data_IF_929862393751
#
_entry.id   IF_929862393751
#
_cell.length_a   1.000
_cell.length_b   1.000
_cell.length_c   1.000
_cell.angle_alpha   90.00
_cell.angle_beta   90.00
_cell.angle_gamma   90.00
#
_symmetry.space_group_name_H-M   'P 1'
#
loop_
_entity.id
_entity.type
_entity.pdbx_description
1 polymer ?
#
# COMPACT_ATOMS: atom_id res chain seq x y z
N UNK A 1 -4.91 6.14 7.99
CA UNK A 1 -5.37 5.34 6.83
C UNK A 1 -3.99 4.42 6.17
N UNK A 2 -3.97 2.86 5.94
CA UNK A 2 -3.12 2.75 5.25
C UNK A 2 -3.17 1.93 4.25
N UNK A 3 -2.45 2.40 2.91
CA UNK A 3 -3.26 1.65 2.13
C UNK A 3 -1.36 0.82 2.08
N UNK A 4 -2.02 -0.57 1.16
CA UNK A 4 -0.83 -1.87 1.42
C UNK A 4 -1.09 -1.95 -0.49
N UNK A 5 0.02 -1.90 -0.91
CA UNK A 5 0.50 -2.30 -2.02
C UNK A 5 0.28 -3.95 -2.40
N UNK A 6 -0.53 -4.84 -2.86
CA UNK A 6 -0.30 -6.56 -3.21
C UNK A 6 0.52 -6.46 -4.30
N UNK A 7 1.23 -7.44 -4.77
CA UNK A 7 1.40 -7.95 -5.75
C UNK A 7 1.60 -9.93 -5.26
N UNK A 8 1.77 -10.31 -6.48
CA UNK A 8 2.04 -12.36 -6.08
C UNK A 8 3.10 -12.32 -5.10
N UNK A 9 3.95 -11.59 -4.71
CA UNK A 9 5.03 -12.46 -3.97
C UNK A 9 4.67 -11.75 -2.53
N UNK A 10 3.23 -11.57 -2.48
CA UNK A 10 2.90 -10.99 -0.40
C UNK A 10 2.45 -11.87 0.21
N UNK A 11 2.30 -13.29 -0.05
CA UNK A 11 1.73 -14.25 1.18
C UNK A 11 2.77 -14.70 1.82
N UNK A 12 3.24 -13.57 2.60
CA UNK A 12 4.32 -14.05 3.88
C UNK A 12 3.46 -14.00 4.77
N UNK A 13 3.76 -14.93 5.45
CA UNK A 13 2.99 -15.69 6.76
C UNK A 13 2.71 -14.50 7.60
N UNK A 14 3.63 -13.27 7.86
CA UNK A 14 3.97 -12.31 8.58
C UNK A 14 2.57 -11.52 8.17
N UNK A 15 2.34 -11.22 6.80
CA UNK A 15 1.39 -10.49 6.30
C UNK A 15 0.43 -10.48 6.94
N UNK A 16 0.03 -11.83 7.20
CA UNK A 16 -1.50 -12.13 7.16
C UNK A 16 -1.86 -11.74 9.08
N UNK A 17 -0.98 -12.33 9.95
CA UNK A 17 -1.10 -11.85 10.98
C UNK A 17 -1.06 -9.94 11.49
N UNK A 18 -0.06 -9.21 10.36
CA UNK A 18 -0.23 -7.96 10.25
C UNK A 18 -1.28 -7.42 10.12
N UNK A 19 -2.20 -7.70 8.75
CA UNK A 19 -3.38 -7.05 8.43
C UNK A 19 -4.30 -7.62 9.30
N UNK A 20 -4.35 -8.80 9.83
CA UNK A 20 -5.60 -9.05 10.87
C UNK A 20 -5.58 -8.09 11.94
N UNK A 21 -4.31 -7.46 12.05
CA UNK A 21 -3.90 -6.88 13.67
C UNK A 21 -4.68 -5.31 13.22
N UNK A 22 -3.80 -4.98 11.86
CA UNK A 22 -4.33 -3.73 11.29
C UNK A 22 -5.91 -3.44 11.21
N UNK A 23 -6.44 -4.18 10.59
CA UNK A 23 -7.92 -3.94 9.86
C UNK A 23 -8.83 -2.92 11.46
N UNK A 24 -8.50 -3.89 12.64
CA UNK A 24 -9.39 -3.25 13.26
C UNK A 24 -9.31 -2.23 13.83
N UNK A 25 -8.19 -1.38 13.50
CA UNK A 25 -8.04 0.16 13.96
C UNK A 25 -8.24 0.88 12.84
N UNK A 26 -7.48 0.52 11.94
CA UNK A 26 -7.83 1.21 9.98
C UNK A 26 -8.06 0.80 9.35
N UNK A 27 -8.62 1.46 8.59
CA UNK A 27 -9.27 1.17 6.57
C UNK A 27 -7.76 1.08 6.14
N UNK A 28 -8.03 -0.63 5.50
CA UNK A 28 -6.87 -0.79 4.50
C UNK A 28 -7.24 -1.02 3.35
N UNK A 29 -6.54 -0.37 2.63
CA UNK A 29 -6.72 -0.19 1.13
C UNK A 29 -5.54 -0.57 0.13
N UNK A 30 -6.22 -1.50 -1.00
CA UNK A 30 -5.03 -2.16 -2.00
C UNK A 30 -4.86 -1.57 -3.26
N UNK A 31 -3.51 -0.59 -3.29
CA UNK A 31 -3.48 -0.25 -4.57
C UNK A 31 -2.74 -0.49 -5.63
N UNK A 32 -2.91 -1.24 -6.41
CA UNK A 32 -2.20 -2.03 -7.60
C UNK A 32 -2.00 -1.68 -9.25
N UNK A 33 -0.67 -1.43 -9.78
CA UNK A 33 -0.74 -1.35 -11.32
C UNK A 33 -0.42 -2.60 -11.92
N UNK A 34 -1.08 -3.64 -11.04
CA UNK A 34 -1.49 -5.25 -12.17
C UNK A 34 -2.69 -5.59 -13.34
N UNK A 35 -2.33 -6.24 -14.06
CA UNK A 35 -3.49 -6.01 -14.83
C UNK A 35 -4.91 -6.73 -14.65
N UNK A 36 -5.84 -6.04 -14.78
CA UNK A 36 -6.97 -6.60 -14.21
C UNK A 36 -7.50 -7.62 -13.36
N UNK A 37 -7.03 -8.59 -14.51
CA UNK A 37 -7.79 -9.85 -14.75
C UNK A 37 -7.10 -10.54 -14.07
N UNK A 38 -5.76 -10.53 -14.13
CA UNK A 38 -5.09 -11.68 -13.37
C UNK A 38 -4.22 -11.08 -11.66
N UNK A 39 -4.33 -9.58 -11.44
CA UNK A 39 -4.04 -8.79 -10.19
C UNK A 39 -5.18 -9.52 -9.54
N UNK A 40 -6.42 -9.05 -9.85
CA UNK A 40 -7.74 -8.53 -9.27
C UNK A 40 -8.39 -10.25 -9.17
N UNK A 41 -7.63 -11.57 -9.23
CA UNK A 41 -7.99 -12.46 -9.63
C UNK A 41 -7.27 -13.06 -8.07
N UNK A 42 -5.39 -12.62 -8.69
CA UNK A 42 -5.13 -13.32 -7.62
C UNK A 42 -5.37 -12.42 -5.89
N UNK A 43 -5.91 -11.50 -6.09
CA UNK A 43 -5.92 -10.48 -4.85
C UNK A 43 -7.22 -10.92 -4.25
N UNK A 44 -8.23 -10.97 -4.68
CA UNK A 44 -9.37 -11.71 -4.49
C UNK A 44 -9.60 -13.12 -3.78
N UNK A 45 -8.48 -13.96 -4.08
CA UNK A 45 -8.65 -15.14 -3.74
C UNK A 45 -7.86 -15.46 -2.57
N UNK A 46 -7.26 -13.95 -2.41
CA UNK A 46 -5.92 -14.10 -1.21
C UNK A 46 -7.20 -14.12 0.06
N UNK A 47 -6.09 -15.28 1.06
CA UNK A 47 -6.79 -14.70 2.62
C UNK A 47 -6.68 -13.60 2.84
N UNK A 48 -5.71 -12.89 2.69
CA UNK A 48 -6.02 -12.03 3.31
C UNK A 48 -7.01 -10.38 3.02
N UNK A 49 -7.22 -10.71 1.54
CA UNK A 49 -8.48 -9.77 0.73
C UNK A 49 -9.46 -9.30 1.63
N UNK A 50 -10.10 -10.29 2.46
CA UNK A 50 -11.31 -10.24 3.77
C UNK A 50 -10.63 -8.97 4.28
N UNK A 51 -9.58 -8.65 4.69
CA UNK A 51 -9.79 -7.17 5.76
C UNK A 51 -9.29 -6.09 5.07
N UNK A 52 -8.98 -5.96 3.77
CA UNK A 52 -9.07 -5.09 2.96
C UNK A 52 -10.00 -4.40 2.63
N UNK A 53 -11.18 -2.99 2.79
CA UNK A 53 -12.05 -2.11 2.87
C UNK A 53 -12.38 -2.01 1.29
N UNK A 54 -10.98 -2.03 0.66
CA UNK A 54 -11.26 -1.63 -1.22
C UNK A 54 -10.16 -1.93 -1.71
N UNK A 55 -9.85 -2.18 -3.14
CA UNK A 55 -8.81 -2.85 -3.81
C UNK A 55 -9.10 -1.95 -5.14
N UNK A 56 -8.06 -0.69 -5.67
CA UNK A 56 -8.02 0.25 -6.38
C UNK A 56 -7.05 -0.97 -7.58
N UNK A 57 -7.51 -1.03 -8.94
CA UNK A 57 -6.44 -2.15 -9.71
C UNK A 57 -6.35 -0.63 -11.13
N UNK A 58 -5.12 0.02 -11.47
CA UNK A 58 -4.93 0.78 -12.27
C UNK A 58 -5.75 0.50 -13.74
N UNK A 59 -5.86 -0.51 -14.17
CA UNK A 59 -6.63 -0.81 -15.05
C UNK A 59 -8.06 -0.19 -15.13
N UNK A 60 -8.89 -0.75 -14.08
CA UNK A 60 -10.05 0.05 -13.42
C UNK A 60 -10.59 1.29 -13.92
N UNK A 61 -9.20 2.40 -12.94
CA UNK A 61 -9.47 3.86 -12.98
C UNK A 61 -8.51 4.54 -14.32
N UNK A 62 -7.88 3.58 -14.99
CA UNK A 62 -7.15 4.58 -16.14
C UNK A 62 -5.97 5.15 -15.48
N UNK A 63 -5.42 4.81 -14.42
CA UNK A 63 -4.32 6.13 -14.35
C UNK A 63 -3.52 4.65 -12.96
N UNK A 64 -1.76 4.86 -13.16
CA UNK A 64 -1.30 4.02 -12.32
C UNK A 64 -0.56 5.08 -11.36
N UNK A 65 0.36 4.12 -10.83
CA UNK A 65 1.25 4.79 -10.03
C UNK A 65 2.05 5.07 -10.49
N UNK A 66 3.25 6.33 -10.19
CA UNK A 66 3.19 7.10 -9.37
C UNK A 66 2.09 7.98 -9.80
N UNK A 67 1.68 8.37 -10.46
CA UNK A 67 0.67 9.44 -10.77
C UNK A 67 -0.63 9.31 -9.17
N UNK A 68 -0.46 10.64 -8.44
CA UNK A 68 -1.58 10.59 -7.51
C UNK A 68 -3.07 10.34 -7.99
N UNK A 69 -3.33 10.40 -9.03
CA UNK A 69 -5.07 10.73 -8.99
C UNK A 69 -5.46 8.73 -8.63
N UNK A 70 -4.41 7.90 -8.91
CA UNK A 70 -4.98 6.55 -8.08
C UNK A 70 -5.15 6.44 -6.98
N UNK A 71 -4.29 7.47 -5.94
CA UNK A 71 -4.59 7.20 -4.61
C UNK A 71 -6.13 7.78 -4.50
N UNK A 72 -6.43 9.39 -5.12
CA UNK A 72 -7.82 9.78 -5.13
C UNK A 72 -8.46 9.01 -5.14
N UNK A 73 -8.45 8.36 -6.19
CA UNK A 73 -9.63 6.77 -6.16
C UNK A 73 -10.04 6.19 -5.18
N UNK A 74 -8.71 5.75 -4.47
CA UNK A 74 -8.73 4.38 -3.39
C UNK A 74 -9.31 5.59 -1.75
N UNK A 75 -9.09 6.91 -1.62
CA UNK A 75 -9.54 7.48 -0.64
C UNK A 75 -11.15 7.94 -1.12
N UNK A 76 -11.11 8.53 -2.21
CA UNK A 76 -12.92 8.18 -2.56
C UNK A 76 -13.86 7.31 -2.58
N UNK A 77 -13.01 5.96 -2.34
CA UNK A 77 -13.59 4.77 -2.34
C UNK A 77 -14.30 4.46 -1.07
N UNK A 78 -13.68 4.74 -0.44
CA UNK A 78 -13.36 4.56 0.97
C UNK A 78 -13.96 5.86 1.57
N UNK A 79 -14.29 7.01 1.22
CA UNK A 79 -14.74 8.41 1.89
C UNK A 79 -13.65 8.82 3.07
N UNK A 80 -12.57 9.14 2.27
CA UNK A 80 -11.98 9.39 3.32
C UNK A 80 -11.21 11.17 2.83
N UNK A 81 -11.11 11.93 3.27
CA UNK A 81 -10.52 13.16 2.91
C UNK A 81 -9.16 13.40 3.33
N UNK A 82 -8.72 13.22 5.11
CA UNK A 82 -7.65 13.67 4.90
C UNK A 82 -6.26 13.19 5.21
N UNK A 83 -6.00 13.36 4.24
CA UNK A 83 -4.42 12.87 3.70
C UNK A 83 -3.62 12.91 5.07
N UNK A 84 -3.50 13.87 6.18
CA UNK A 84 -2.15 13.74 6.85
C UNK A 84 -2.12 12.45 7.91
N UNK A 85 -3.59 11.58 8.17
CA UNK A 85 -3.07 10.42 8.60
C UNK A 85 -3.29 8.97 7.59
N UNK A 86 -2.82 9.10 6.23
CA UNK A 86 -3.10 8.23 5.24
C UNK A 86 -1.76 7.85 5.11
N UNK A 87 -1.29 6.78 5.23
CA UNK A 87 0.05 5.84 5.13
C UNK A 87 0.20 4.87 3.92
N UNK A 88 0.89 5.02 3.05
CA UNK A 88 1.33 3.82 1.79
C UNK A 88 2.51 3.58 2.26
N UNK A 89 2.60 1.75 1.92
CA UNK A 89 3.18 0.68 2.00
C UNK A 89 3.48 0.37 0.98
N UNK A 90 4.89 0.12 0.83
CA UNK A 90 5.32 -0.58 -0.90
C UNK A 90 6.82 -0.91 -0.94
N UNK A 91 6.87 -1.71 -1.70
CA UNK A 91 8.60 -1.99 -2.24
C UNK A 91 9.21 -1.20 -3.19
N UNK A 92 8.24 -0.52 -3.87
CA UNK A 92 8.73 -0.15 -5.07
C UNK A 92 8.97 1.48 -4.82
N UNK A 93 10.20 1.92 -4.68
CA UNK A 93 10.59 3.50 -4.73
C UNK A 93 10.21 4.22 -5.54
N UNK A 94 10.05 3.94 -7.15
CA UNK A 94 9.86 4.65 -8.36
C UNK A 94 8.44 4.53 -8.52
N UNK A 95 7.58 3.80 -8.05
CA UNK A 95 5.96 3.73 -7.97
C UNK A 95 5.27 4.06 -6.80
N UNK A 96 5.46 3.16 -5.71
CA UNK A 96 4.82 2.88 -4.61
C UNK A 96 4.84 4.33 -3.68
N UNK A 97 6.64 4.73 -3.61
CA UNK A 97 7.22 6.05 -2.85
C UNK A 97 6.94 6.99 -3.40
N UNK A 98 7.18 7.20 -4.61
CA UNK A 98 7.20 8.33 -5.69
C UNK A 98 5.65 9.12 -5.67
N UNK A 99 4.50 7.93 -5.34
CA UNK A 99 3.30 8.13 -5.92
C UNK A 99 3.10 8.88 -4.79
N UNK A 100 3.30 8.08 -3.26
CA UNK A 100 2.73 8.46 -1.91
C UNK A 100 2.92 10.29 -1.75
N UNK A 101 4.92 10.33 -2.59
CA UNK A 101 5.34 11.99 -2.03
C UNK A 101 4.29 12.78 -3.32
N UNK A 102 3.89 12.41 -4.36
CA UNK A 102 3.33 13.31 -5.34
C UNK A 102 1.75 13.11 -4.68
N UNK A 103 1.28 12.50 -4.23
CA UNK A 103 -0.24 12.84 -3.44
C UNK A 103 -0.33 13.52 -2.34
N UNK A 104 1.15 13.45 -1.55
CA UNK A 104 1.27 14.29 -0.12
C UNK A 104 0.87 13.70 0.60
N UNK A 105 1.29 12.28 0.79
CA UNK A 105 0.81 11.38 2.14
C UNK A 105 2.03 10.46 2.68
N UNK A 106 2.05 10.57 3.96
CA UNK A 106 3.53 9.82 4.25
C UNK A 106 4.04 8.69 3.69
N UNK A 107 4.83 7.99 3.22
CA UNK A 107 5.42 6.72 2.93
C UNK A 107 6.40 5.83 3.61
N UNK A 108 5.74 4.20 3.55
CA UNK A 108 6.57 3.50 4.08
C UNK A 108 7.13 2.35 2.72
N UNK A 109 8.52 2.58 2.96
CA UNK A 109 9.37 1.78 1.81
C UNK A 109 9.59 0.43 2.55
N UNK A 110 9.22 -0.65 2.20
CA UNK A 110 9.25 -2.04 2.69
C UNK A 110 10.37 -2.81 1.57
N UNK A 111 11.83 -2.77 2.64
CA UNK A 111 12.91 -3.07 1.92
C UNK A 111 13.53 -3.83 2.54
N UNK A 112 12.71 -5.38 2.72
CA UNK A 112 14.00 -6.50 3.10
C UNK A 112 14.88 -6.98 3.40
N UNK A 113 15.92 -6.53 1.89
CA UNK A 113 16.57 -7.14 1.75
C UNK A 113 18.12 -6.26 1.69
N UNK A 114 17.12 -5.30 2.51
CA UNK A 114 18.08 -3.77 3.19
C UNK A 114 18.87 -3.15 1.67
N UNK A 115 18.20 -3.44 0.24
CA UNK A 115 18.68 -2.65 -0.71
C UNK A 115 19.36 -0.79 -0.15
N UNK A 116 20.44 -0.50 -0.72
CA UNK A 116 20.98 0.77 -0.99
C UNK A 116 19.99 1.62 -1.60
N UNK A 117 19.45 2.96 -1.24
CA UNK A 117 18.52 3.85 -2.24
C UNK A 117 19.58 4.48 -2.37
N UNK A 118 19.20 4.39 -3.71
CA UNK A 118 20.98 5.30 -4.85
C UNK A 118 19.54 6.12 -5.53
N UNK A 119 18.18 6.49 -5.01
CA UNK A 119 17.55 7.57 -5.78
C UNK A 119 17.61 8.72 -4.79
N UNK A 120 17.04 9.84 -5.67
CA UNK A 120 16.35 11.13 -4.46
C UNK A 120 15.48 10.84 -3.79
N UNK A 121 14.86 9.65 -3.92
CA UNK A 121 13.19 9.65 -3.44
C UNK A 121 13.40 9.11 -1.60
N UNK A 122 13.23 9.91 -1.20
CA UNK A 122 13.20 9.95 0.41
C UNK A 122 11.90 9.38 1.14
N UNK A 123 11.49 8.14 1.14
CA UNK A 123 10.18 7.74 2.26
C UNK A 123 10.54 7.86 3.63
N UNK A 124 9.19 8.60 4.29
CA UNK A 124 9.12 9.02 5.33
C UNK A 124 9.54 8.13 6.71
N UNK A 125 9.39 6.68 6.16
CA UNK A 125 9.76 5.76 6.86
C UNK A 125 10.85 4.29 5.71
N UNK A 126 11.53 3.91 6.46
CA UNK A 126 11.39 2.54 6.07
C UNK A 126 11.91 1.11 7.02
N UNK A 127 10.79 0.40 6.42
CA UNK A 127 11.39 -0.95 7.17
C UNK A 127 11.34 -2.74 6.44
N UNK A 128 12.56 -3.43 7.20
CA UNK A 128 12.54 -4.52 6.54
C UNK A 128 11.81 -5.62 6.95
N UNK A 129 11.23 -5.43 8.04
CA UNK A 129 10.43 -6.20 7.92
C UNK A 129 8.89 -5.59 8.64
N UNK A 130 8.20 -6.78 7.78
CA UNK A 130 6.01 -6.12 7.74
C UNK A 130 5.61 -5.73 9.43
N UNK A 131 6.24 -6.67 10.41
CA UNK A 131 5.57 -6.50 11.76
C UNK A 131 6.28 -5.05 12.49
N UNK A 132 7.15 -4.59 11.78
CA UNK A 132 8.20 -3.09 12.37
C UNK A 132 6.47 -1.73 11.87
N UNK A 133 5.73 -1.88 10.98
CA UNK A 133 4.88 -1.24 10.33
C UNK A 133 4.21 -0.84 11.92
N UNK A 134 3.70 -1.94 12.92
CA UNK A 134 3.20 -1.62 14.09
C UNK A 134 3.79 -0.67 14.86
N UNK A 135 4.73 -0.50 14.62
CA UNK A 135 5.35 1.00 15.75
C UNK A 135 5.36 1.69 14.74
N UNK A 136 5.05 2.30 13.49
CA UNK A 136 4.83 3.33 13.25
C UNK A 136 3.59 3.83 13.04
N UNK A 137 2.72 2.88 12.81
CA UNK A 137 0.91 3.25 13.11
C UNK A 137 0.37 3.28 14.29
N UNK A 138 1.08 2.60 15.17
CA UNK A 138 0.51 3.09 16.65
C UNK A 138 0.22 3.93 17.03
N UNK A 139 -1.09 4.78 17.73
CA UNK A 139 -1.26 5.54 18.07
C UNK A 139 -1.69 5.33 19.46
#
# INVERSE_FOLDING_TARGET
MTFWKANASFLYEDSIDLVESLHKDFRLSIVTNGLKDVQDNRIRKSIIAKYFDDIVVSEEVMVSKPDPKIFEHALNNINHTDKSNVLIVGDSLTSDIQGGINFGIDTCWFNPNKIVNKTAIKPTYEISNLMDLKNIVKR
#
